data_IF_109364176893
#
_entry.id   IF_109364176893
#
_cell.length_a   1.000
_cell.length_b   1.000
_cell.length_c   1.000
_cell.angle_alpha   90.00
_cell.angle_beta   90.00
_cell.angle_gamma   90.00
#
_symmetry.space_group_name_H-M   'P 1'
#
loop_
_entity.id
_entity.type
_entity.pdbx_description
1 polymer ?
#
# COMPACT_ATOMS: atom_id res chain seq x y z
N UNK A 1 11.85 32.42 -5.64
CA UNK A 1 12.52 31.30 -6.41
C UNK A 1 13.38 30.49 -5.59
N UNK A 2 14.18 30.60 -4.67
CA UNK A 2 15.00 29.33 -3.90
C UNK A 2 13.75 28.56 -2.97
N UNK A 3 12.73 29.16 -2.65
CA UNK A 3 11.81 28.28 -1.52
C UNK A 3 10.79 27.09 -2.55
N UNK A 4 10.82 27.34 -3.58
CA UNK A 4 9.81 26.36 -4.62
C UNK A 4 11.29 24.96 -5.33
N UNK A 5 12.18 25.61 -5.40
CA UNK A 5 13.11 24.29 -5.53
C UNK A 5 13.73 23.80 -3.81
N UNK A 6 13.54 24.11 -2.93
CA UNK A 6 14.16 23.39 -1.74
C UNK A 6 13.44 22.36 -1.32
N UNK A 7 12.19 21.84 -1.84
CA UNK A 7 12.07 20.13 -1.24
C UNK A 7 12.83 19.15 -2.35
N UNK A 8 12.76 19.75 -3.67
CA UNK A 8 13.51 18.58 -4.78
C UNK A 8 15.52 18.63 -4.59
N UNK A 9 15.95 19.96 -3.96
CA UNK A 9 17.30 19.82 -3.68
C UNK A 9 17.63 18.97 -2.46
N UNK A 10 16.47 18.75 -1.18
CA UNK A 10 16.15 18.35 -0.03
C UNK A 10 15.98 16.63 -0.48
N UNK A 11 14.98 16.32 -1.53
CA UNK A 11 15.12 15.08 -2.29
C UNK A 11 16.31 14.09 -2.50
N UNK A 12 17.29 15.21 -3.57
CA UNK A 12 18.21 14.98 -4.39
C UNK A 12 19.09 14.82 -3.75
N UNK A 13 19.85 15.28 -2.19
CA UNK A 13 20.99 15.17 -1.06
C UNK A 13 20.61 14.22 -0.51
N UNK A 14 18.97 13.69 -0.19
CA UNK A 14 18.68 12.58 0.74
C UNK A 14 18.97 11.57 -0.14
N UNK A 15 18.60 11.24 -1.25
CA UNK A 15 19.13 10.08 -2.39
C UNK A 15 20.38 10.02 -2.67
N UNK A 16 21.31 10.66 -2.74
CA UNK A 16 22.80 11.06 -2.81
C UNK A 16 23.29 10.43 -1.77
N UNK A 17 22.62 10.76 -0.14
CA UNK A 17 23.42 10.30 0.68
C UNK A 17 23.12 8.73 1.01
N UNK A 18 21.53 8.29 0.44
CA UNK A 18 21.14 6.72 0.81
C UNK A 18 22.43 5.85 -0.69
N UNK A 19 22.33 6.57 -1.77
CA UNK A 19 22.92 5.65 -2.82
C UNK A 19 24.51 5.50 -2.08
N UNK A 20 25.60 6.55 -1.39
CA UNK A 20 26.54 6.48 -0.84
C UNK A 20 26.74 5.31 0.45
N UNK A 21 25.81 5.49 0.97
CA UNK A 21 25.46 4.74 2.62
C UNK A 21 25.22 3.43 1.66
N UNK A 22 24.61 2.84 0.89
CA UNK A 22 24.64 1.41 0.27
C UNK A 22 26.11 1.63 -0.46
N UNK A 23 26.76 2.50 -1.25
CA UNK A 23 28.07 2.12 -1.91
C UNK A 23 29.10 1.23 -0.35
N UNK A 24 28.74 2.23 0.26
CA UNK A 24 29.76 2.07 1.75
C UNK A 24 29.12 1.04 2.39
N UNK A 25 27.89 0.07 2.76
CA UNK A 25 27.81 -0.32 3.81
C UNK A 25 26.61 -1.83 3.19
N UNK A 26 26.24 -1.35 1.34
CA UNK A 26 25.43 -2.43 1.08
C UNK A 26 26.48 -3.78 1.17
N UNK A 27 25.98 -4.81 1.47
CA UNK A 27 26.54 -6.38 1.35
C UNK A 27 26.92 -6.11 -0.10
N UNK A 28 27.98 -6.69 -0.50
CA UNK A 28 28.35 -6.96 -1.82
C UNK A 28 27.50 -8.63 -1.66
N UNK A 29 26.32 -8.93 -1.95
CA UNK A 29 26.16 -10.04 -2.51
C UNK A 29 26.60 -10.52 -3.37
N UNK A 30 27.65 -11.47 -3.06
CA UNK A 30 27.76 -12.36 -4.52
C UNK A 30 26.98 -12.37 -5.09
N UNK A 31 26.72 -12.59 -6.60
CA UNK A 31 25.84 -12.73 -7.49
C UNK A 31 25.65 -14.21 -7.04
N UNK A 32 24.53 -15.44 -6.32
CA UNK A 32 24.21 -16.34 -5.98
C UNK A 32 24.77 -17.18 -7.67
N UNK A 33 26.24 -17.74 -7.55
CA UNK A 33 26.56 -19.24 -8.39
C UNK A 33 25.42 -19.74 -8.43
N UNK A 34 24.25 -20.07 -9.97
CA UNK A 34 23.34 -20.51 -9.62
C UNK A 34 24.28 -21.85 -10.51
N UNK A 35 24.64 -22.86 -9.59
CA UNK A 35 25.07 -24.22 -9.45
C UNK A 35 23.73 -24.39 -11.02
N UNK A 36 24.88 -24.58 -12.56
CA UNK A 36 24.11 -25.39 -13.47
C UNK A 36 22.84 -26.09 -13.77
N UNK A 37 22.38 -25.44 -12.81
CA UNK A 37 20.74 -26.07 -13.10
C UNK A 37 20.16 -24.82 -14.56
N UNK A 38 19.47 -25.59 -15.52
CA UNK A 38 19.59 -24.60 -16.68
C UNK A 38 18.52 -23.96 -16.34
N UNK A 39 18.01 -22.00 -16.88
CA UNK A 39 17.79 -21.41 -16.55
C UNK A 39 16.47 -21.72 -17.42
N UNK A 40 15.19 -21.94 -16.11
CA UNK A 40 13.87 -22.04 -16.67
C UNK A 40 13.48 -20.87 -17.32
N UNK A 41 13.14 -21.13 -18.51
CA UNK A 41 12.96 -19.70 -19.37
C UNK A 41 11.91 -18.93 -19.06
N UNK A 42 11.82 -17.84 -18.75
CA UNK A 42 11.62 -16.64 -18.65
C UNK A 42 9.68 -17.61 -18.60
N UNK A 43 9.26 -17.66 -19.50
CA UNK A 43 7.96 -18.47 -20.35
C UNK A 43 7.85 -19.14 -19.06
N UNK A 44 8.69 -20.32 -18.67
CA UNK A 44 8.41 -21.62 -17.91
C UNK A 44 8.09 -21.15 -16.17
N UNK A 45 9.22 -20.11 -16.00
CA UNK A 45 8.78 -19.26 -14.38
C UNK A 45 7.50 -18.42 -14.37
N UNK A 46 7.32 -18.41 -15.23
CA UNK A 46 6.08 -17.33 -16.01
C UNK A 46 4.56 -18.51 -15.69
N UNK A 47 4.95 -19.28 -16.35
CA UNK A 47 3.64 -20.33 -15.72
C UNK A 47 3.35 -21.12 -14.85
N UNK A 48 4.68 -21.05 -14.10
CA UNK A 48 4.83 -21.73 -12.81
C UNK A 48 4.53 -20.74 -11.43
N UNK A 49 4.56 -19.45 -11.93
CA UNK A 49 3.46 -18.17 -11.24
C UNK A 49 2.00 -18.25 -11.36
N UNK A 50 1.66 -18.66 -11.89
CA UNK A 50 0.39 -18.51 -13.08
C UNK A 50 -0.30 -19.96 -12.16
N UNK A 51 0.53 -20.56 -12.27
CA UNK A 51 -0.25 -22.10 -10.96
C UNK A 51 0.34 -21.96 -9.50
N UNK A 52 0.53 -20.95 -9.03
CA UNK A 52 0.65 -20.80 -7.81
C UNK A 52 -1.07 -19.89 -7.44
N UNK A 53 -1.81 -20.73 -6.84
CA UNK A 53 -2.99 -20.02 -6.11
C UNK A 53 -2.87 -19.36 -4.81
N UNK A 54 -1.57 -19.56 -4.21
CA UNK A 54 -1.48 -18.43 -3.19
C UNK A 54 -1.27 -17.15 -3.72
N UNK A 55 -0.39 -17.34 -4.44
CA UNK A 55 0.50 -16.36 -4.71
C UNK A 55 -0.24 -15.23 -5.96
N UNK A 56 -1.16 -15.62 -6.71
CA UNK A 56 -2.62 -14.99 -7.23
C UNK A 56 -3.34 -14.72 -6.41
N UNK A 57 -3.80 -15.25 -4.90
CA UNK A 57 -4.44 -14.81 -4.45
C UNK A 57 -3.90 -13.13 -2.97
N UNK A 58 -3.12 -13.70 -3.28
CA UNK A 58 -2.38 -12.86 -2.32
C UNK A 58 -1.82 -11.01 -3.16
N UNK A 59 -1.22 -11.51 -4.55
CA UNK A 59 -1.11 -10.32 -5.39
C UNK A 59 -2.13 -9.76 -5.97
N UNK A 60 -3.68 -10.62 -6.13
CA UNK A 60 -4.78 -9.81 -6.50
C UNK A 60 -5.72 -9.01 -4.82
N UNK A 61 -5.36 -9.65 -3.81
CA UNK A 61 -5.76 -9.35 -2.67
C UNK A 61 -5.11 -7.81 -2.54
N UNK A 62 -3.45 -8.13 -2.78
CA UNK A 62 -2.54 -7.01 -2.76
C UNK A 62 -3.04 -5.67 -4.09
N UNK A 63 -3.64 -5.99 -5.02
CA UNK A 63 -3.76 -5.02 -6.08
C UNK A 63 -5.09 -4.54 -5.33
N UNK A 64 -6.06 -4.91 -4.89
CA UNK A 64 -7.17 -4.85 -4.33
C UNK A 64 -7.44 -3.11 -2.81
N UNK A 65 -5.92 -4.10 -2.20
CA UNK A 65 -5.67 -2.95 -1.03
C UNK A 65 -5.27 -1.53 -1.41
N UNK A 66 -4.39 -1.97 -2.40
CA UNK A 66 -3.20 -1.05 -3.09
C UNK A 66 -4.13 0.10 -3.67
N UNK A 67 -5.56 0.09 -4.37
CA UNK A 67 -6.47 0.67 -4.84
C UNK A 67 -6.93 1.89 -3.63
N UNK A 68 -6.98 1.45 -2.73
CA UNK A 68 -7.47 1.87 -1.12
C UNK A 68 -6.35 2.79 -0.73
N UNK A 69 -5.13 2.48 -0.35
CA UNK A 69 -4.12 3.01 0.37
C UNK A 69 -2.65 4.23 -0.87
N UNK A 70 -2.71 3.28 -1.90
CA UNK A 70 -1.82 3.34 -2.83
C UNK A 70 -1.66 4.93 -3.14
N UNK A 71 -3.00 5.49 -3.26
CA UNK A 71 -3.10 6.84 -4.32
C UNK A 71 -4.29 7.68 -3.14
N UNK A 72 -3.82 7.36 -2.09
CA UNK A 72 -5.31 8.31 -1.02
C UNK A 72 -5.01 9.71 -0.80
N UNK A 73 -4.30 10.16 -0.92
CA UNK A 73 -4.24 12.01 -1.53
C UNK A 73 -4.66 12.11 -2.64
N UNK A 74 -4.74 11.18 -3.52
CA UNK A 74 -5.39 11.73 -4.90
C UNK A 74 -6.96 11.57 -4.39
N UNK A 75 -7.20 10.82 -4.45
CA UNK A 75 -9.04 10.47 -4.63
C UNK A 75 -9.40 11.07 -3.08
N UNK A 76 -8.77 11.50 -2.17
CA UNK A 76 -9.30 12.39 -1.06
C UNK A 76 -9.33 13.78 -1.66
N UNK A 77 -8.39 14.27 -2.27
CA UNK A 77 -8.12 15.29 -2.90
C UNK A 77 -9.10 15.75 -3.66
N UNK A 78 -9.79 14.59 -4.88
CA UNK A 78 -10.91 14.67 -5.94
C UNK A 78 -11.97 15.07 -4.99
N UNK A 79 -12.16 14.25 -3.51
CA UNK A 79 -13.49 14.03 -2.75
C UNK A 79 -13.49 15.05 -2.46
N UNK A 80 -12.57 15.86 -1.61
CA UNK A 80 -12.64 16.89 -1.12
C UNK A 80 -13.14 18.34 -1.73
N UNK A 81 -12.49 18.19 -2.88
CA UNK A 81 -12.55 19.72 -4.01
C UNK A 81 -14.05 19.59 -4.45
N UNK A 82 -14.75 18.58 -4.64
CA UNK A 82 -15.78 18.17 -5.45
C UNK A 82 -16.95 18.37 -4.23
N UNK A 83 -16.53 18.17 -2.94
CA UNK A 83 -17.34 18.90 -1.75
C UNK A 83 -17.59 20.05 -0.85
N UNK A 84 -16.22 20.22 -1.19
CA UNK A 84 -15.82 21.61 0.08
C UNK A 84 -15.19 22.65 -1.12
N UNK A 85 -15.31 24.09 -0.41
CA UNK A 85 -14.69 24.98 -1.26
C UNK A 85 -12.91 25.24 -1.15
N UNK A 86 -12.50 25.52 -1.93
CA UNK A 86 -11.22 25.18 -2.60
C UNK A 86 -10.02 25.57 -1.73
N UNK A 87 -10.39 26.53 -0.98
CA UNK A 87 -9.58 26.72 0.32
C UNK A 87 -9.88 25.74 1.54
N UNK A 88 -10.84 25.40 2.13
CA UNK A 88 -11.20 24.64 2.82
C UNK A 88 -10.51 23.21 2.33
N UNK A 89 -10.35 22.72 0.99
CA UNK A 89 -10.25 21.35 0.52
C UNK A 89 -8.77 21.27 0.57
N UNK A 90 -7.85 22.48 0.34
CA UNK A 90 -6.58 22.93 0.32
C UNK A 90 -5.85 22.20 1.91
N UNK A 91 -6.84 23.21 3.08
CA UNK A 91 -6.38 23.10 3.87
C UNK A 91 -6.74 21.42 4.93
N UNK A 92 -7.80 20.85 4.62
CA UNK A 92 -8.33 19.42 4.77
C UNK A 92 -7.27 18.39 4.69
N UNK A 93 -6.91 18.41 3.04
CA UNK A 93 -5.94 17.80 2.81
C UNK A 93 -4.50 18.09 3.39
N UNK A 94 -4.00 19.27 3.77
CA UNK A 94 -2.72 19.25 4.44
C UNK A 94 -2.70 18.58 6.01
N UNK A 95 -3.67 18.63 6.42
CA UNK A 95 -4.13 17.62 8.05
C UNK A 95 -4.18 16.25 7.34
N UNK A 96 -4.52 16.15 6.74
CA UNK A 96 -4.62 14.59 6.48
C UNK A 96 -3.06 14.22 6.10
N UNK A 97 -2.63 14.63 5.72
CA UNK A 97 -1.21 14.63 4.85
C UNK A 97 -0.21 14.40 6.14
N UNK A 98 -0.48 15.79 6.65
CA UNK A 98 0.30 15.72 8.46
C UNK A 98 -0.27 15.08 8.84
N UNK A 99 -1.06 14.01 9.39
CA UNK A 99 -1.86 12.92 10.05
C UNK A 99 -1.18 11.94 9.65
N UNK A 100 -0.92 11.64 8.98
CA UNK A 100 -0.89 10.28 8.08
C UNK A 100 0.59 10.12 8.18
N UNK A 101 1.64 11.51 7.71
CA UNK A 101 3.15 11.45 8.13
C UNK A 101 3.58 11.03 9.52
N UNK A 102 3.02 11.88 10.20
CA UNK A 102 3.15 11.98 12.16
C UNK A 102 2.95 10.62 12.37
N UNK A 103 1.89 10.01 11.97
CA UNK A 103 1.14 8.36 12.22
C UNK A 103 2.39 7.44 11.70
N UNK A 104 2.53 7.38 10.36
CA UNK A 104 3.45 6.48 10.12
C UNK A 104 4.74 7.10 10.79
N UNK A 105 5.85 8.07 11.28
CA UNK A 105 6.84 8.49 11.81
C UNK A 105 7.07 7.79 13.13
N UNK A 106 5.93 8.52 13.98
CA UNK A 106 5.79 7.71 15.36
C UNK A 106 5.71 5.85 15.35
N UNK A 107 4.70 5.62 14.94
CA UNK A 107 4.20 4.13 14.57
C UNK A 107 5.02 2.93 13.92
N UNK A 108 5.34 3.17 12.59
CA UNK A 108 6.09 2.33 11.81
C UNK A 108 6.77 1.75 12.41
N UNK A 109 7.94 1.74 13.00
CA UNK A 109 8.96 1.12 13.75
C UNK A 109 8.19 0.49 15.08
N UNK A 110 7.41 0.80 15.67
CA UNK A 110 6.54 0.11 16.76
C UNK A 110 5.99 -1.04 16.62
N UNK A 111 5.14 -0.79 15.30
CA UNK A 111 4.06 -1.30 15.15
C UNK A 111 5.07 -2.76 14.10
N UNK A 112 5.74 -2.23 13.11
CA UNK A 112 6.16 -3.31 12.65
C UNK A 112 7.04 -4.16 12.98
N UNK A 113 7.83 -3.93 14.47
CA UNK A 113 8.37 -4.72 15.14
C UNK A 113 7.90 -5.71 15.64
N UNK A 114 6.32 -5.73 16.06
CA UNK A 114 5.78 -6.63 16.34
C UNK A 114 4.78 -7.52 15.23
N UNK A 115 5.08 -7.05 14.37
CA UNK A 115 4.54 -8.24 13.09
C UNK A 115 5.17 -9.40 13.47
N UNK A 116 4.49 -10.66 14.17
CA UNK A 116 5.32 -12.05 13.78
C UNK A 116 4.97 -12.50 12.87
N UNK A 117 5.81 -13.14 11.95
CA UNK A 117 6.16 -13.69 10.73
C UNK A 117 5.21 -15.11 10.83
N UNK A 118 4.71 -15.67 12.63
CA UNK A 118 3.99 -16.88 12.39
C UNK A 118 2.54 -16.34 12.96
N UNK A 119 2.02 -15.08 12.54
CA UNK A 119 0.50 -14.43 13.02
C UNK A 119 0.83 -13.34 11.68
N UNK A 120 0.96 -13.80 10.85
CA UNK A 120 0.56 -12.72 9.41
C UNK A 120 -0.73 -12.66 9.03
N UNK A 121 -1.30 -13.69 8.88
CA UNK A 121 -2.88 -13.91 8.92
C UNK A 121 -3.78 -12.60 9.85
N UNK A 122 -3.56 -12.84 11.21
CA UNK A 122 -4.35 -11.94 11.82
C UNK A 122 -3.90 -10.76 11.74
N UNK A 123 -2.89 -10.13 11.39
CA UNK A 123 -2.11 -8.90 11.71
C UNK A 123 -2.58 -8.03 10.22
N UNK A 124 -2.77 -9.33 8.82
CA UNK A 124 -3.33 -8.63 8.06
C UNK A 124 -5.09 -8.43 7.93
N UNK A 125 -5.84 -9.38 8.67
CA UNK A 125 -7.16 -9.34 9.00
C UNK A 125 -7.11 -7.87 9.79
N UNK A 126 -6.45 -7.56 10.89
CA UNK A 126 -6.52 -6.54 11.71
C UNK A 126 -6.45 -4.92 10.75
N UNK A 127 -5.71 -5.48 9.68
CA UNK A 127 -4.97 -3.86 9.09
C UNK A 127 -5.99 -3.71 7.94
N UNK A 128 -7.00 -4.68 7.65
CA UNK A 128 -8.02 -4.92 6.44
C UNK A 128 -9.42 -3.89 7.63
N UNK A 129 -9.38 -4.50 8.91
CA UNK A 129 -10.28 -3.76 9.59
C UNK A 129 -10.28 -2.38 9.76
N UNK A 130 -8.81 -2.05 10.20
CA UNK A 130 -8.32 -0.61 10.02
C UNK A 130 -8.49 0.07 9.04
N UNK A 131 -8.39 -0.55 7.73
CA UNK A 131 -8.96 0.40 6.15
C UNK A 131 -10.50 0.48 6.63
N UNK A 132 -11.23 -0.79 6.60
CA UNK A 132 -12.76 0.04 6.98
C UNK A 132 -13.11 0.57 7.89
N UNK A 133 -12.44 0.53 9.09
CA UNK A 133 -13.12 1.20 10.39
C UNK A 133 -12.63 3.17 9.48
N UNK A 134 -11.47 3.36 8.76
CA UNK A 134 -11.50 4.28 8.81
C UNK A 134 -11.84 4.81 7.06
N UNK A 135 -12.33 4.33 6.74
CA UNK A 135 -12.81 4.29 5.42
C UNK A 135 -14.56 4.96 5.66
N UNK A 136 -15.25 4.07 6.75
CA UNK A 136 -16.38 4.20 7.58
C UNK A 136 -16.46 5.82 8.03
N UNK A 137 -15.21 5.82 8.66
CA UNK A 137 -15.43 7.10 9.18
C UNK A 137 -15.03 8.41 8.21
N UNK A 138 -14.10 8.31 7.08
CA UNK A 138 -14.47 9.47 6.40
C UNK A 138 -15.48 9.45 5.51
N UNK A 139 -16.27 8.66 5.56
CA UNK A 139 -17.94 8.71 4.66
C UNK A 139 -18.78 9.22 6.05
N UNK A 140 -18.45 9.18 7.42
CA UNK A 140 -19.35 9.93 8.77
C UNK A 140 -18.53 11.11 8.87
N UNK A 141 -17.07 11.83 8.44
CA UNK A 141 -16.77 12.92 8.81
C UNK A 141 -17.68 13.94 8.48
N UNK A 142 -18.10 14.82 9.37
CA UNK A 142 -18.73 16.72 8.73
C UNK A 142 -16.97 17.38 9.51
N UNK A 143 -16.14 17.10 10.60
CA UNK A 143 -15.72 18.34 11.17
C UNK A 143 -14.14 17.57 10.51
N UNK A 144 -13.15 18.92 10.38
CA UNK A 144 -11.67 18.15 10.72
C UNK A 144 -11.13 17.46 11.16
N UNK A 145 -11.78 17.24 12.42
CA UNK A 145 -11.04 16.56 13.28
C UNK A 145 -11.91 15.17 13.80
N UNK A 146 -12.70 14.85 12.91
CA UNK A 146 -13.31 13.06 12.54
C UNK A 146 -12.29 12.79 11.12
N UNK A 147 -12.27 13.90 10.45
CA UNK A 147 -11.67 13.46 9.29
C UNK A 147 -9.80 12.86 9.87
N UNK A 148 -9.55 13.73 10.62
CA UNK A 148 -7.82 13.51 11.19
C UNK A 148 -7.91 12.78 11.59
N UNK A 149 -8.82 11.84 12.79
CA UNK A 149 -9.18 10.63 13.42
C UNK A 149 -9.44 9.31 12.60
N UNK A 150 -10.09 9.55 11.16
CA UNK A 150 -10.21 8.52 10.21
C UNK A 150 -8.94 7.99 9.35
N UNK A 151 -8.36 9.05 9.02
CA UNK A 151 -7.18 9.09 8.85
C UNK A 151 -6.10 8.95 9.57
N UNK A 152 -5.99 8.32 10.75
CA UNK A 152 -5.29 8.04 12.09
C UNK A 152 -5.56 6.84 11.90
N UNK A 153 -6.80 6.04 11.68
CA UNK A 153 -7.22 4.62 11.67
C UNK A 153 -6.67 3.98 10.58
N UNK A 154 -6.68 4.70 9.40
CA UNK A 154 -6.56 4.08 7.93
C UNK A 154 -4.90 3.79 8.21
N UNK A 155 -4.50 5.43 8.51
CA UNK A 155 -3.44 4.94 8.57
C UNK A 155 -2.35 3.97 9.54
N UNK A 156 -2.95 3.48 10.57
CA UNK A 156 -2.81 1.97 10.87
C UNK A 156 -2.86 0.96 10.54
N UNK A 157 -3.89 1.06 9.37
CA UNK A 157 -4.10 -0.80 8.46
C UNK A 157 -3.12 -0.13 7.66
N UNK A 158 -2.44 1.30 7.06
CA UNK A 158 -1.46 1.01 6.24
C UNK A 158 -0.02 0.73 6.82
N UNK A 159 0.37 0.86 8.12
CA UNK A 159 1.43 0.45 8.89
C UNK A 159 1.57 -1.34 9.12
N UNK A 160 0.35 -2.01 8.83
CA UNK A 160 0.36 -3.03 9.26
C UNK A 160 -0.12 -3.84 8.14
N UNK A 161 -0.63 -3.51 7.03
CA UNK A 161 -0.84 -4.23 5.93
C UNK A 161 0.46 -4.42 4.92
N UNK A 162 1.08 -3.39 4.77
CA UNK A 162 1.88 -3.14 3.99
C UNK A 162 3.41 -3.96 4.28
N UNK A 163 3.46 -4.00 5.35
CA UNK A 163 5.07 -4.98 5.83
C UNK A 163 3.94 -6.23 5.95
N UNK A 164 2.91 -6.59 6.41
CA UNK A 164 2.35 -8.35 6.42
C UNK A 164 2.53 -8.60 4.98
N UNK A 165 2.02 -7.96 4.15
CA UNK A 165 2.06 -8.91 2.82
C UNK A 165 3.10 -8.84 2.32
N UNK A 166 4.27 -8.15 2.28
CA UNK A 166 5.88 -8.35 2.13
C UNK A 166 6.19 -9.32 2.73
N UNK A 167 6.15 -9.83 4.09
CA UNK A 167 6.72 -10.85 5.10
C UNK A 167 5.52 -12.25 4.52
N UNK A 168 4.50 -12.07 3.95
CA UNK A 168 3.78 -13.18 3.37
C UNK A 168 4.53 -13.59 2.13
N UNK A 169 4.46 -12.79 1.33
CA UNK A 169 5.36 -13.30 0.19
C UNK A 169 6.71 -13.91 0.00
N UNK A 170 7.28 -13.51 1.17
CA UNK A 170 8.25 -14.02 1.32
C UNK A 170 8.74 -15.11 1.91
N UNK A 171 7.48 -15.51 2.93
CA UNK A 171 6.69 -16.78 3.41
C UNK A 171 6.83 -17.88 2.33
N UNK A 172 5.99 -17.23 1.28
CA UNK A 172 5.79 -18.36 0.39
C UNK A 172 6.93 -18.64 -0.67
N UNK A 173 7.25 -17.65 -0.80
CA UNK A 173 8.62 -17.54 -2.62
C UNK A 173 9.21 -18.53 -1.91
N UNK A 174 9.56 -19.90 -2.42
CA UNK A 174 10.68 -20.68 -2.60
C UNK A 174 12.30 -19.78 -2.93
N UNK A 175 13.28 -20.20 -2.53
CA UNK A 175 14.56 -19.22 -2.33
C UNK A 175 14.91 -18.66 -3.32
N UNK A 176 15.34 -19.83 -5.01
CA UNK A 176 15.66 -19.18 -5.81
C UNK A 176 15.00 -18.47 -6.14
N UNK A 177 13.30 -18.28 -6.22
CA UNK A 177 12.60 -17.82 -6.58
C UNK A 177 12.12 -16.49 -6.40
N UNK A 178 12.38 -15.95 -4.79
CA UNK A 178 11.96 -14.81 -3.92
C UNK A 178 11.88 -13.53 -5.29
N UNK A 179 13.11 -12.65 -5.85
CA UNK A 179 12.96 -12.43 -6.63
C UNK A 179 11.58 -12.29 -7.70
N UNK A 180 11.46 -12.89 -8.02
CA UNK A 180 9.89 -13.19 -9.14
C UNK A 180 8.86 -12.92 -8.43
N UNK A 181 8.33 -14.08 -7.59
CA UNK A 181 7.78 -13.48 -6.23
C UNK A 181 7.40 -12.35 -5.84
N UNK A 182 8.16 -11.46 -5.69
CA UNK A 182 8.21 -9.90 -5.36
C UNK A 182 7.94 -9.06 -7.01
N UNK A 183 8.60 -9.56 -7.57
CA UNK A 183 8.03 -9.30 -9.14
C UNK A 183 6.46 -9.43 -9.59
N UNK A 184 6.23 -10.11 -8.67
CA UNK A 184 4.86 -10.71 -9.13
C UNK A 184 3.78 -9.92 -8.09
N UNK A 185 4.31 -9.75 -6.87
CA UNK A 185 3.51 -9.03 -6.39
C UNK A 185 3.72 -7.35 -6.47
N UNK A 186 4.59 -6.85 -7.15
CA UNK A 186 4.41 -5.29 -7.75
C UNK A 186 3.42 -5.49 -8.68
N UNK A 187 3.14 -6.56 -8.99
CA UNK A 187 1.79 -6.15 -10.11
C UNK A 187 0.34 -5.25 -9.30
N UNK A 188 0.89 -5.93 -8.15
CA UNK A 188 -0.44 -5.17 -7.49
C UNK A 188 -0.72 -3.61 -6.95
N UNK A 189 0.69 -2.95 -7.73
CA UNK A 189 0.73 -1.83 -7.71
C UNK A 189 -0.44 -1.09 -9.05
N UNK A 190 -0.75 -2.19 -9.34
CA UNK A 190 -1.51 -1.73 -10.93
C UNK A 190 -3.22 -1.00 -10.08
N UNK A 191 -3.33 -1.64 -8.85
CA UNK A 191 -4.15 -1.23 -8.25
C UNK A 191 -4.02 0.43 -7.69
N UNK A 192 -2.92 0.76 -7.08
CA UNK A 192 -2.82 2.33 -6.68
C UNK A 192 -2.81 3.10 -7.67
N UNK A 193 -2.59 2.80 -9.36
CA UNK A 193 -3.09 3.75 -10.41
C UNK A 193 -4.52 3.67 -10.78
N UNK A 194 -4.96 2.34 -10.62
CA UNK A 194 -6.85 2.58 -10.48
C UNK A 194 -7.35 3.39 -9.60
N UNK A 195 -7.17 3.22 -8.53
CA UNK A 195 -7.85 4.09 -7.06
C UNK A 195 -8.36 5.91 -7.75
N UNK A 196 -7.45 6.41 -7.95
CA UNK A 196 -8.26 7.16 -8.31
C UNK A 196 -8.69 7.57 -9.88
N UNK A 197 -8.82 6.80 -10.60
CA UNK A 197 -9.60 6.50 -11.90
C UNK A 197 -11.25 6.32 -11.25
N UNK A 198 -11.33 5.30 -10.58
CA UNK A 198 -12.32 4.63 -10.07
C UNK A 198 -13.03 5.79 -9.15
N UNK A 199 -12.56 6.31 -8.34
CA UNK A 199 -12.74 7.74 -6.96
C UNK A 199 -13.28 8.75 -8.51
N UNK A 200 -12.34 8.77 -9.26
CA UNK A 200 -12.86 10.01 -10.06
C UNK A 200 -14.19 9.67 -11.05
N UNK A 201 -14.43 8.65 -11.63
CA UNK A 201 -15.60 8.06 -12.29
C UNK A 201 -16.77 8.21 -10.99
N UNK A 202 -16.34 7.23 -10.23
CA UNK A 202 -17.66 7.78 -8.99
C UNK A 202 -18.05 9.03 -8.97
N UNK A 203 -17.20 9.89 -8.48
CA UNK A 203 -17.32 11.24 -8.38
C UNK A 203 -18.51 12.09 -9.38
N UNK A 204 -17.69 11.24 -10.97
CA UNK A 204 -18.68 12.44 -11.48
C UNK A 204 -20.06 11.85 -12.16
N UNK A 205 -20.24 10.50 -11.48
CA UNK A 205 -21.29 9.43 -11.94
C UNK A 205 -22.14 9.10 -11.06
N UNK A 206 -21.70 8.85 -9.46
CA UNK A 206 -22.63 8.89 -8.33
C UNK A 206 -22.62 9.59 -7.32
N UNK A 207 -22.94 9.54 -6.35
CA UNK A 207 -22.94 10.40 -5.02
C UNK A 207 -21.61 10.36 -4.57
N UNK A 208 -20.94 11.29 -4.01
CA UNK A 208 -19.40 11.73 -3.86
C UNK A 208 -19.37 10.59 -2.66
N UNK A 209 -20.33 10.06 -1.67
CA UNK A 209 -19.93 9.41 -0.28
C UNK A 209 -19.95 7.91 -1.37
N UNK A 210 -20.36 7.48 -2.58
CA UNK A 210 -20.27 6.53 -2.87
C UNK A 210 -18.82 5.79 -3.18
N UNK A 211 -18.02 6.88 -3.60
CA UNK A 211 -16.25 6.67 -3.53
C UNK A 211 -16.28 5.72 -2.14
N UNK A 212 -16.21 6.22 -1.20
CA UNK A 212 -15.57 5.23 0.30
C UNK A 212 -16.79 4.11 -0.03
N UNK A 213 -17.83 3.97 -0.46
CA UNK A 213 -17.94 2.81 -0.57
C UNK A 213 -17.79 1.38 -1.17
N UNK A 214 -17.18 2.13 -2.72
CA UNK A 214 -16.06 1.33 -3.55
C UNK A 214 -14.92 0.76 -2.96
N UNK A 215 -14.81 1.75 -2.10
CA UNK A 215 -12.68 1.56 -1.35
C UNK A 215 -13.52 0.34 -0.50
N UNK A 216 -14.25 0.47 0.11
CA UNK A 216 -14.82 -0.57 1.31
C UNK A 216 -15.19 -2.06 0.39
N UNK A 217 -15.44 -1.99 -0.73
CA UNK A 217 -16.00 -3.17 -1.56
C UNK A 217 -14.80 -3.56 -1.76
N UNK A 218 -13.31 -2.85 -2.15
CA UNK A 218 -12.40 -3.78 -2.52
C UNK A 218 -11.56 -3.93 -1.66
N UNK A 219 -11.62 -3.40 -0.11
CA UNK A 219 -10.91 -3.60 1.05
C UNK A 219 -11.29 -5.05 1.39
N UNK A 220 -13.16 -5.24 1.57
CA UNK A 220 -13.95 -6.27 1.64
C UNK A 220 -13.13 -7.79 0.59
N UNK A 221 -12.93 -7.39 -0.71
CA UNK A 221 -12.73 -8.41 -1.30
C UNK A 221 -11.02 -8.77 -1.24
N UNK A 222 -10.96 -7.90 -1.00
CA UNK A 222 -9.41 -7.61 -0.46
C UNK A 222 -8.87 -8.76 0.40
N UNK A 223 -9.57 -8.44 1.57
CA UNK A 223 -9.53 -9.35 2.57
C UNK A 223 -9.98 -10.83 2.55
N UNK A 224 -11.01 -11.31 1.61
CA UNK A 224 -11.41 -12.61 0.95
C UNK A 224 -10.34 -13.20 0.07
N UNK A 225 -9.45 -12.52 -0.77
CA UNK A 225 -8.45 -13.02 -1.78
C UNK A 225 -7.17 -13.70 -0.53
N UNK A 226 -7.05 -12.46 0.28
CA UNK A 226 -5.78 -13.12 1.18
C UNK A 226 -6.07 -14.32 2.45
N UNK A 227 -7.41 -14.46 2.63
CA UNK A 227 -7.97 -15.51 3.09
C UNK A 227 -8.06 -16.97 2.21
N UNK A 228 -8.14 -16.45 1.28
CA UNK A 228 -8.51 -17.57 0.24
C UNK A 228 -6.94 -18.22 0.11
N UNK A 229 -6.44 -17.77 -0.15
CA UNK A 229 -4.95 -17.60 -0.67
C UNK A 229 -4.32 -17.94 1.19
N UNK A 230 -4.23 -17.57 2.28
CA UNK A 230 -3.97 -18.41 3.62
C UNK A 230 -4.25 -19.64 3.88
N UNK A 231 -5.20 -20.40 3.04
CA UNK A 231 -6.10 -21.36 3.25
C UNK A 231 -5.14 -22.14 2.65
N UNK A 232 -4.60 -22.58 1.11
CA UNK A 232 -3.71 -23.08 0.64
C UNK A 232 -2.89 -23.68 0.80
#
# INVERSE_FOLDING_TARGET
MLDDHLPFLVSALLGLAMCLSYRRWGERSAPARLDGSPQAGFFSVGGQLLKDRRLICFTLGGALSAVVFGQFTAYLSQYLVVTLDASQAAHYISYLVATNAITVIALQYVIGRRISSRQLMPWLMAGMALFLAGLLGFSLAQTLLVWCLAMLVFTLGEIIVIPAEYMFIDRIAPEHLRGVYYGAQNLSNLGAALGPVICGFALAHLMPVATFYLLIGSVLLAALFYYLGARH
#
